data_IF_517423952068
#
_entry.id   IF_517423952068
#
_cell.length_a   1.000
_cell.length_b   1.000
_cell.length_c   1.000
_cell.angle_alpha   90.00
_cell.angle_beta   90.00
_cell.angle_gamma   90.00
#
_symmetry.space_group_name_H-M   'P 1'
#
loop_
_entity.id
_entity.type
_entity.pdbx_description
1 polymer ?
#
# COMPACT_ATOMS: atom_id res chain seq x y z
N UNK A 1 12.39 2.63 5.44
CA UNK A 1 11.27 1.87 5.63
C UNK A 1 10.70 1.67 7.30
N UNK A 2 9.43 1.88 7.35
CA UNK A 2 8.62 1.65 9.08
C UNK A 2 9.38 0.44 9.33
N UNK A 3 9.56 0.43 10.93
CA UNK A 3 10.01 -0.98 11.79
C UNK A 3 9.58 -0.27 12.66
N UNK A 4 9.28 -1.76 13.50
CA UNK A 4 8.82 -2.16 14.87
C UNK A 4 9.53 -1.53 15.97
N UNK A 5 9.70 -0.95 16.85
CA UNK A 5 10.61 -1.21 17.79
C UNK A 5 10.73 -2.25 18.56
N UNK A 6 11.88 -2.65 18.61
CA UNK A 6 12.46 -3.81 19.69
C UNK A 6 11.27 -3.78 21.70
N UNK A 7 10.66 -2.92 21.68
CA UNK A 7 9.51 -2.86 23.05
C UNK A 7 8.40 -3.43 22.71
N UNK A 8 8.25 -2.96 21.09
CA UNK A 8 7.06 -3.56 20.60
C UNK A 8 6.93 -5.31 20.86
N UNK A 9 8.26 -5.78 20.94
CA UNK A 9 7.89 -7.34 20.75
C UNK A 9 8.32 -8.00 22.13
N UNK A 10 8.76 -6.99 23.29
CA UNK A 10 8.84 -7.57 24.52
C UNK A 10 7.89 -7.84 25.08
N UNK A 11 6.72 -6.27 24.55
CA UNK A 11 5.41 -6.38 25.39
C UNK A 11 4.45 -6.76 24.95
N UNK A 12 4.06 -6.81 23.46
CA UNK A 12 3.29 -7.55 22.82
C UNK A 12 3.12 -8.89 23.43
N UNK A 13 1.44 -8.93 23.06
CA UNK A 13 1.01 -10.34 23.67
C UNK A 13 0.20 -11.17 22.40
N UNK A 14 0.66 -12.42 21.89
CA UNK A 14 -0.29 -12.90 21.01
C UNK A 14 -1.42 -13.44 21.52
N UNK A 15 -2.82 -12.89 21.61
CA UNK A 15 -4.00 -13.34 21.79
C UNK A 15 -4.68 -14.31 20.38
N UNK A 16 -4.55 -13.57 19.77
CA UNK A 16 -4.77 -14.23 17.86
C UNK A 16 -4.11 -14.63 17.09
N UNK A 17 -4.07 -14.92 16.07
CA UNK A 17 -3.30 -15.20 14.90
C UNK A 17 -3.42 -14.62 13.90
N UNK A 18 -4.68 -14.19 13.62
CA UNK A 18 -5.37 -13.13 12.92
C UNK A 18 -5.51 -11.72 13.44
N UNK A 19 -4.80 -10.89 13.13
CA UNK A 19 -5.38 -9.47 12.95
C UNK A 19 -4.86 -8.81 14.79
N UNK A 20 -4.18 -9.83 15.13
CA UNK A 20 -3.37 -9.62 16.59
C UNK A 20 -3.02 -8.34 16.73
N UNK A 21 -4.14 -7.21 17.62
CA UNK A 21 -3.83 -6.17 17.91
C UNK A 21 -3.24 -5.51 19.25
N UNK A 22 -2.61 -4.88 19.30
CA UNK A 22 -1.69 -3.97 20.11
C UNK A 22 -1.89 -2.66 19.94
N UNK A 23 -2.54 -1.85 21.15
CA UNK A 23 -3.13 -0.61 21.19
C UNK A 23 -2.43 -0.02 22.09
N UNK A 24 -1.96 1.19 21.87
CA UNK A 24 -1.38 2.40 22.64
C UNK A 24 -1.73 3.70 22.09
N UNK A 25 -2.65 4.19 23.12
CA UNK A 25 -3.58 5.32 23.16
C UNK A 25 -2.42 6.42 23.94
N UNK A 26 -2.95 7.75 23.31
CA UNK A 26 -2.32 9.57 23.68
C UNK A 26 -4.00 9.73 23.48
N UNK A 27 -4.00 11.13 24.16
CA UNK A 27 -5.18 12.06 24.22
C UNK A 27 -5.85 12.02 22.91
N UNK A 28 -5.32 12.11 21.67
CA UNK A 28 -5.82 12.56 20.16
C UNK A 28 -5.75 11.63 19.22
N UNK A 29 -5.17 10.51 19.12
CA UNK A 29 -4.88 8.90 18.37
C UNK A 29 -4.76 8.38 19.22
N UNK A 30 -4.89 7.03 18.42
CA UNK A 30 -4.40 5.34 18.74
C UNK A 30 -3.59 5.10 17.82
N UNK A 31 -2.35 4.60 18.19
CA UNK A 31 -1.45 3.40 17.30
C UNK A 31 -1.82 2.05 17.46
N UNK A 32 -2.58 1.67 16.27
CA UNK A 32 -2.64 0.65 16.28
C UNK A 32 -1.41 -0.62 15.67
N UNK A 33 -1.17 -1.52 16.27
CA UNK A 33 0.25 -2.48 15.74
C UNK A 33 -0.91 -3.62 15.16
N UNK A 34 -1.09 -3.95 14.02
CA UNK A 34 -1.78 -5.63 14.03
C UNK A 34 -0.73 -6.51 13.44
N UNK A 35 -0.58 -7.53 13.44
CA UNK A 35 -0.20 -8.78 13.33
C UNK A 35 -0.78 -9.95 12.95
N UNK A 36 -0.17 -10.45 12.02
CA UNK A 36 -1.28 -11.78 11.10
C UNK A 36 0.09 -13.34 10.93
N UNK A 37 -0.45 -13.66 11.66
CA UNK A 37 0.53 -15.16 11.49
C UNK A 37 0.46 -16.28 10.73
N UNK A 38 -0.91 -16.35 10.29
CA UNK A 38 -1.59 -17.50 9.32
C UNK A 38 -2.22 -16.52 8.03
N UNK A 39 -2.30 -17.32 6.93
CA UNK A 39 -3.22 -17.20 6.16
C UNK A 39 -4.63 -16.76 6.37
N UNK A 40 -5.55 -15.87 6.05
CA UNK A 40 -6.86 -15.72 6.60
C UNK A 40 -7.65 -14.81 4.93
N UNK A 41 -8.50 -14.88 5.04
CA UNK A 41 -9.64 -14.05 3.62
C UNK A 41 -10.55 -13.64 4.72
N UNK A 42 -11.23 -12.50 3.76
CA UNK A 42 -12.67 -11.87 4.21
C UNK A 42 -12.48 -10.92 5.78
N UNK A 43 -11.53 -11.06 6.49
CA UNK A 43 -11.30 -10.56 7.98
C UNK A 43 -11.68 -8.89 7.39
N UNK A 44 -12.79 -8.81 8.00
CA UNK A 44 -13.34 -6.95 8.26
C UNK A 44 -13.04 -6.83 9.57
N UNK A 45 -12.71 -5.29 8.88
CA UNK A 45 -12.02 -4.06 9.78
C UNK A 45 -12.57 -3.31 9.86
N UNK A 46 -12.36 -2.46 10.93
CA UNK A 46 -13.45 -0.62 10.96
C UNK A 46 -13.00 0.04 11.81
N UNK A 47 -12.72 1.32 11.99
CA UNK A 47 -11.98 2.47 12.70
C UNK A 47 -13.51 3.47 12.68
N UNK A 48 -13.69 3.57 14.12
CA UNK A 48 -14.86 5.03 14.06
C UNK A 48 -14.32 6.15 14.24
N UNK A 49 -13.11 6.33 13.91
CA UNK A 49 -12.30 7.95 13.60
C UNK A 49 -11.39 7.55 11.95
N UNK A 50 -10.95 8.48 11.99
CA UNK A 50 -10.11 8.72 10.45
C UNK A 50 -9.42 8.06 10.49
N UNK A 51 -8.59 6.97 9.80
CA UNK A 51 -7.16 5.96 9.72
C UNK A 51 -6.34 6.28 8.88
N UNK A 52 -4.96 6.32 9.44
CA UNK A 52 -3.71 5.92 8.49
C UNK A 52 -3.69 4.69 8.55
N UNK A 53 -3.78 3.81 7.85
CA UNK A 53 -2.77 2.22 7.15
C UNK A 53 -1.93 2.58 6.82
N UNK A 54 -0.60 1.82 7.38
CA UNK A 54 0.55 1.98 6.50
C UNK A 54 1.27 0.64 6.76
N UNK A 55 1.30 -0.65 5.70
CA UNK A 55 2.17 -1.44 5.61
C UNK A 55 3.63 -1.82 6.09
N UNK A 56 3.70 -2.46 6.90
CA UNK A 56 5.28 -2.41 7.66
C UNK A 56 6.16 -3.68 6.86
N UNK A 57 5.33 -4.97 7.07
CA UNK A 57 5.85 -6.30 6.34
C UNK A 57 4.29 -7.16 6.21
N UNK A 58 4.76 -7.54 4.91
CA UNK A 58 4.43 -9.04 4.26
C UNK A 58 3.56 -8.24 3.32
N UNK A 59 2.20 -8.82 2.87
CA UNK A 59 1.18 -8.37 2.08
C UNK A 59 -0.61 -8.76 2.38
N UNK A 60 -1.03 -7.90 2.10
CA UNK A 60 -2.58 -7.74 2.46
C UNK A 60 -3.30 -7.26 1.14
N UNK A 61 -4.00 -7.67 0.59
CA UNK A 61 -5.58 -7.58 -0.58
C UNK A 61 -6.46 -6.51 0.42
N UNK A 62 -7.03 -5.33 0.13
CA UNK A 62 -7.65 -4.40 0.30
C UNK A 62 -8.98 -4.72 -0.34
N UNK A 63 -9.78 -4.45 -0.01
CA UNK A 63 -11.24 -4.70 -0.59
C UNK A 63 -12.36 -3.31 -0.01
N UNK A 64 -12.29 -2.29 -0.46
CA UNK A 64 -12.98 -1.31 0.17
C UNK A 64 -14.43 -1.16 -0.91
N UNK A 65 -15.14 -0.48 -0.55
CA UNK A 65 -16.30 0.50 -1.29
C UNK A 65 -16.03 0.94 -2.51
N UNK A 66 -16.58 0.64 -3.50
CA UNK A 66 -16.50 1.51 -5.01
C UNK A 66 -15.07 1.55 -5.37
N UNK A 67 -13.95 0.49 -4.74
CA UNK A 67 -12.60 0.63 -5.46
C UNK A 67 -12.41 -0.70 -5.56
N UNK A 68 -11.77 -0.86 -7.30
CA UNK A 68 -11.09 -2.34 -7.18
C UNK A 68 -10.05 -2.99 -6.16
N UNK A 69 -10.20 -4.07 -5.95
CA UNK A 69 -9.07 -4.37 -4.90
C UNK A 69 -7.57 -4.67 -5.33
N UNK A 70 -7.12 -4.18 -4.71
CA UNK A 70 -5.59 -3.86 -4.46
C UNK A 70 -4.59 -4.47 -3.59
N UNK A 71 -3.45 -4.77 -3.82
CA UNK A 71 -2.70 -5.14 -2.90
C UNK A 71 -1.76 -4.38 -2.05
N UNK A 72 -1.73 -4.00 -0.85
CA UNK A 72 -1.33 -3.12 -0.10
C UNK A 72 -0.08 -3.82 0.44
N UNK A 73 0.95 -3.02 0.20
CA UNK A 73 2.52 -3.72 0.05
C UNK A 73 3.45 -3.07 1.59
N UNK A 74 4.27 -3.33 1.87
CA UNK A 74 5.51 -2.34 2.74
C UNK A 74 6.07 -1.06 2.24
N UNK A 75 6.12 -0.05 3.10
CA UNK A 75 6.30 1.21 2.37
C UNK A 75 4.81 2.02 1.70
N UNK A 76 3.99 1.41 1.74
CA UNK A 76 2.59 1.99 1.39
C UNK A 76 2.09 2.25 2.63
N UNK A 77 1.03 3.09 1.95
CA UNK A 77 -0.15 3.70 3.06
C UNK A 77 -1.85 3.87 2.78
N UNK A 78 -2.68 3.78 3.42
CA UNK A 78 -3.78 4.27 2.79
C UNK A 78 -4.89 4.65 4.13
N UNK A 79 -5.46 6.08 3.60
CA UNK A 79 -6.00 7.03 4.43
C UNK A 79 -7.68 6.54 4.47
N UNK A 80 -8.01 6.27 4.95
CA UNK A 80 -9.62 6.26 5.43
C UNK A 80 -10.51 6.86 6.12
N UNK A 81 -11.77 7.72 5.96
CA UNK A 81 -12.84 7.73 6.54
C UNK A 81 -13.10 7.05 7.92
N UNK A 82 -14.02 7.74 8.78
CA UNK A 82 -14.40 7.29 10.04
C UNK A 82 -15.64 6.20 9.43
N UNK A 83 -15.44 5.32 9.92
CA UNK A 83 -16.26 3.99 9.95
C UNK A 83 -16.26 3.64 8.07
N UNK A 84 -15.36 3.71 7.65
CA UNK A 84 -15.18 2.94 6.67
C UNK A 84 -14.87 0.94 6.57
N UNK A 85 -15.52 0.31 6.48
CA UNK A 85 -15.29 -0.72 6.14
C UNK A 85 -14.60 -1.54 4.94
N UNK A 86 -13.33 -2.04 5.97
CA UNK A 86 -12.39 -3.09 5.20
C UNK A 86 -12.58 -4.09 5.61
N UNK A 87 -12.31 -4.96 4.36
CA UNK A 87 -12.22 -6.71 3.83
C UNK A 87 -11.31 -7.17 3.22
N UNK A 88 -10.26 -7.63 4.33
CA UNK A 88 -8.49 -7.75 4.17
C UNK A 88 -8.57 -9.26 3.41
N UNK A 89 -7.50 -9.76 2.82
CA UNK A 89 -7.09 -10.79 3.03
C UNK A 89 -5.58 -11.02 3.43
N UNK A 90 -5.27 -11.83 3.47
CA UNK A 90 -4.17 -12.44 4.12
C UNK A 90 -3.15 -13.21 2.97
N UNK A 91 -3.07 -13.44 1.86
CA UNK A 91 -2.48 -14.41 1.21
C UNK A 91 -1.34 -15.57 1.48
N UNK A 92 -0.32 -14.73 2.25
CA UNK A 92 0.94 -15.06 2.85
C UNK A 92 1.26 -14.96 3.66
N UNK A 93 0.21 -14.45 4.50
CA UNK A 93 0.64 -15.01 5.78
C UNK A 93 1.41 -15.55 6.59
N UNK A 94 2.65 -16.14 7.64
CA UNK A 94 3.06 -17.53 8.53
C UNK A 94 3.51 -16.91 9.28
N UNK A 95 3.74 -17.97 10.25
CA UNK A 95 4.43 -17.68 11.79
C UNK A 95 5.65 -17.06 12.06
N UNK A 96 6.62 -17.71 10.49
CA UNK A 96 7.80 -17.35 10.53
C UNK A 96 8.16 -15.52 9.08
N UNK A 97 7.10 -15.34 8.81
CA UNK A 97 6.96 -14.14 7.88
C UNK A 97 5.38 -13.92 8.34
N UNK A 98 5.16 -13.08 9.68
CA UNK A 98 4.06 -12.33 9.58
C UNK A 98 3.89 -11.49 8.94
N UNK A 99 2.62 -10.83 8.76
CA UNK A 99 2.07 -9.43 7.93
C UNK A 99 1.98 -8.87 9.23
N UNK A 100 2.38 -7.60 8.80
CA UNK A 100 2.71 -6.60 10.04
C UNK A 100 2.17 -5.39 9.63
N UNK A 101 1.18 -4.54 10.49
CA UNK A 101 0.67 -3.13 9.80
C UNK A 101 0.57 -2.07 10.66
N UNK A 102 0.71 -1.00 10.75
CA UNK A 102 0.44 -0.13 11.53
C UNK A 102 -0.92 0.32 11.23
N UNK A 103 -1.78 1.12 12.34
CA UNK A 103 -3.11 2.00 11.89
C UNK A 103 -3.67 2.78 13.02
N UNK A 104 -3.38 4.40 12.87
CA UNK A 104 -2.70 5.12 13.06
C UNK A 104 -4.55 6.14 13.15
N UNK A 105 -5.57 5.64 14.03
CA UNK A 105 -6.40 6.46 14.19
C UNK A 105 -6.21 7.53 14.90
N UNK A 106 -6.80 8.51 14.65
CA UNK A 106 -6.97 10.27 14.78
C UNK A 106 -8.06 10.87 15.04
N UNK A 107 -8.39 11.68 15.55
CA UNK A 107 -9.91 12.63 16.12
C UNK A 107 -9.81 13.42 14.42
N UNK A 108 -11.31 13.51 13.58
CA UNK A 108 -11.51 14.27 12.84
C UNK A 108 -11.05 15.54 13.20
N UNK A 109 -10.87 16.39 14.62
CA UNK A 109 -10.70 17.59 14.20
C UNK A 109 -9.18 18.36 14.10
N UNK A 110 -8.13 16.73 14.38
CA UNK A 110 -6.86 17.26 13.97
C UNK A 110 -6.99 17.31 12.11
N UNK A 111 -7.98 16.66 11.62
CA UNK A 111 -7.59 16.76 9.96
C UNK A 111 -7.85 17.97 10.02
N UNK A 112 -9.26 18.79 10.09
CA UNK A 112 -9.71 20.46 10.04
C UNK A 112 -8.93 21.13 10.38
N UNK A 113 -8.38 21.14 11.82
CA UNK A 113 -7.03 21.82 12.12
C UNK A 113 -5.50 22.13 10.95
N UNK A 114 -5.36 20.74 10.34
CA UNK A 114 -4.02 21.10 9.32
C UNK A 114 -4.99 21.84 8.10
N UNK A 115 -6.32 21.12 8.19
CA UNK A 115 -6.71 22.03 6.86
C UNK A 115 -6.71 23.55 6.79
N UNK A 116 -7.43 24.09 7.46
CA UNK A 116 -7.36 25.43 8.69
C UNK A 116 -5.91 26.30 8.31
N UNK A 117 -5.20 25.32 8.84
CA UNK A 117 -3.80 26.05 8.98
C UNK A 117 -3.50 26.30 7.42
N UNK A 118 -3.36 25.41 6.82
CA UNK A 118 -2.73 25.46 4.68
C UNK A 118 -3.72 26.45 4.61
N UNK A 119 -4.81 26.65 4.71
CA UNK A 119 -5.55 27.94 4.08
C UNK A 119 -5.48 29.61 4.87
N UNK A 120 -5.47 29.39 5.38
CA UNK A 120 -4.37 30.72 6.52
C UNK A 120 -3.46 30.88 6.57
N UNK A 121 -2.50 30.14 5.79
CA UNK A 121 -1.05 30.17 5.23
C UNK A 121 -1.06 30.90 4.08
N UNK A 122 -2.48 30.73 3.04
CA UNK A 122 -2.49 30.89 1.72
C UNK A 122 -1.53 29.87 1.07
N UNK A 123 -1.51 29.25 1.61
CA UNK A 123 -1.30 27.60 0.74
C UNK A 123 -2.32 27.17 -0.50
N UNK A 124 -2.47 27.14 -1.34
CA UNK A 124 -3.71 26.83 -1.78
C UNK A 124 -2.97 25.74 -2.98
N UNK A 125 -4.04 25.02 -3.15
CA UNK A 125 -4.02 23.60 -4.28
C UNK A 125 -4.80 24.26 -5.54
N UNK A 126 -3.98 24.12 -6.79
CA UNK A 126 -4.59 24.69 -7.57
C UNK A 126 -5.29 25.86 -7.52
N UNK A 127 -5.19 26.46 -7.13
CA UNK A 127 -5.58 27.73 -7.12
C UNK A 127 -6.56 27.79 -6.25
N UNK A 128 -7.34 26.96 -5.50
CA UNK A 128 -8.29 26.60 -4.46
C UNK A 128 -7.68 26.82 -3.04
N UNK A 129 -8.80 26.81 -2.34
CA UNK A 129 -8.24 26.04 -0.63
C UNK A 129 -8.78 24.79 -0.60
N UNK A 130 -7.78 24.56 0.39
CA UNK A 130 -7.98 23.31 0.91
C UNK A 130 -9.63 22.89 1.41
N UNK A 131 -10.02 21.75 0.89
CA UNK A 131 -10.92 21.42 1.74
C UNK A 131 -10.81 20.00 2.22
N UNK A 132 -12.11 19.45 3.26
CA UNK A 132 -12.08 18.30 3.65
C UNK A 132 -12.96 17.61 2.15
N UNK A 133 -11.86 17.02 1.05
CA UNK A 133 -12.77 16.11 0.30
C UNK A 133 -12.14 14.51 0.46
N UNK A 134 -12.90 13.03 -0.25
CA UNK A 134 -12.86 12.05 0.19
C UNK A 134 -11.62 12.00 0.10
N UNK A 135 -11.03 11.57 1.08
CA UNK A 135 -9.84 10.84 1.73
C UNK A 135 -8.99 9.56 1.71
N UNK A 136 -10.26 8.54 0.87
CA UNK A 136 -10.21 7.16 0.59
C UNK A 136 -9.22 7.38 -0.30
N UNK A 137 -7.67 7.18 -0.50
CA UNK A 137 -6.54 6.99 -1.27
C UNK A 137 -5.66 5.94 -0.58
N UNK A 138 -5.06 5.41 -1.53
CA UNK A 138 -3.90 4.67 -1.48
C UNK A 138 -2.08 5.06 -1.37
N UNK A 139 -1.44 5.30 -1.40
CA UNK A 139 -0.10 5.96 -1.75
C UNK A 139 0.87 5.34 -0.98
N UNK A 140 2.06 5.62 -1.79
CA UNK A 140 3.67 5.19 -1.10
C UNK A 140 3.82 6.21 -0.46
N UNK A 141 4.63 5.89 0.45
CA UNK A 141 5.07 6.82 1.57
C UNK A 141 6.27 7.55 1.26
N UNK A 142 6.64 9.02 0.96
CA UNK A 142 8.23 9.14 1.01
C UNK A 142 8.87 9.22 2.05
N UNK A 143 10.13 9.82 1.79
CA UNK A 143 10.80 9.55 3.51
C UNK A 143 10.46 10.18 4.01
N UNK A 144 9.94 11.70 4.46
CA UNK A 144 9.44 12.37 5.46
C UNK A 144 8.30 11.76 5.95
N UNK A 145 7.44 11.31 5.19
CA UNK A 145 6.22 10.67 6.11
C UNK A 145 6.78 9.27 6.59
N UNK A 146 7.92 7.99 6.05
CA UNK A 146 8.36 7.12 6.86
C UNK A 146 8.89 7.75 8.12
N UNK A 147 9.85 8.75 8.37
CA UNK A 147 10.30 9.20 9.09
C UNK A 147 9.19 9.36 10.30
N UNK A 148 8.18 10.29 10.24
CA UNK A 148 7.27 10.78 11.38
C UNK A 148 6.56 9.34 11.95
N UNK A 149 6.39 8.23 10.53
CA UNK A 149 5.46 7.24 11.35
C UNK A 149 6.38 6.36 12.26
N UNK A 150 8.09 5.95 12.02
CA UNK A 150 8.78 6.03 12.74
C UNK A 150 9.08 6.32 14.00
N UNK A 151 8.92 7.80 13.80
CA UNK A 151 8.97 8.50 14.90
C UNK A 151 8.07 8.62 16.09
N UNK A 152 6.64 8.25 15.39
CA UNK A 152 5.49 8.19 16.26
C UNK A 152 5.49 7.04 17.06
N UNK A 153 5.81 5.34 16.12
CA UNK A 153 6.13 4.27 16.97
C UNK A 153 6.87 4.66 17.84
N UNK A 154 7.73 5.55 17.77
CA UNK A 154 8.47 5.46 19.04
C UNK A 154 7.98 6.19 20.54
N UNK A 155 7.64 7.42 19.66
CA UNK A 155 6.74 8.43 20.94
C UNK A 155 5.77 7.61 21.62
N UNK A 156 4.59 6.62 20.69
CA UNK A 156 3.70 5.74 21.68
C UNK A 156 4.10 4.68 22.13
N UNK A 157 5.23 4.51 22.26
CA UNK A 157 6.27 3.14 22.95
C UNK A 157 6.96 3.87 23.99
N UNK A 158 7.53 4.77 24.06
CA UNK A 158 8.34 5.32 25.17
C UNK A 158 7.60 6.13 26.26
N UNK A 159 8.36 6.20 27.40
CA UNK A 159 7.61 6.51 28.92
C UNK A 159 8.16 8.09 28.93
N UNK A 160 7.76 8.85 28.14
CA UNK A 160 8.02 10.14 28.46
C UNK A 160 6.94 11.62 28.93
N UNK A 161 6.46 12.45 29.77
CA UNK A 161 6.14 13.03 30.24
C UNK A 161 4.98 14.17 29.25
N UNK A 162 6.23 14.40 28.19
CA UNK A 162 5.11 15.74 27.09
C UNK A 162 5.34 14.25 25.65
N UNK A 163 4.92 13.34 25.58
CA UNK A 163 4.89 12.32 24.65
C UNK A 163 3.21 12.51 24.24
N UNK A 164 2.58 13.35 24.63
CA UNK A 164 1.22 13.86 23.91
C UNK A 164 1.32 15.08 23.16
N UNK A 165 2.27 15.52 23.71
CA UNK A 165 2.71 16.78 23.00
C UNK A 165 3.34 17.09 21.31
N UNK A 166 4.27 15.86 22.00
CA UNK A 166 5.58 15.88 20.45
C UNK A 166 4.48 14.67 19.76
N UNK A 167 3.53 13.92 19.78
CA UNK A 167 2.61 12.78 19.00
C UNK A 167 1.78 13.88 17.92
N UNK A 168 1.37 14.94 18.63
CA UNK A 168 0.19 15.93 18.54
C UNK A 168 0.66 16.69 17.42
N UNK A 169 2.36 17.59 17.85
CA UNK A 169 3.11 18.02 16.55
C UNK A 169 3.18 17.01 15.54
N UNK A 170 3.56 15.84 15.51
CA UNK A 170 3.92 15.33 14.63
C UNK A 170 3.14 14.67 13.95
N UNK A 171 1.70 14.39 14.56
CA UNK A 171 0.47 14.03 13.55
C UNK A 171 -0.07 15.31 13.09
N UNK A 172 0.23 16.53 13.19
CA UNK A 172 -0.37 17.44 12.47
C UNK A 172 0.76 17.33 11.36
N UNK A 173 2.20 17.32 11.13
CA UNK A 173 3.00 17.72 10.24
C UNK A 173 2.94 16.46 9.45
N UNK A 174 2.31 15.14 9.40
CA UNK A 174 2.02 14.16 9.36
C UNK A 174 0.45 14.44 8.13
N UNK A 175 -0.32 14.99 8.62
CA UNK A 175 -1.71 14.83 8.11
C UNK A 175 -1.33 16.12 6.61
N UNK A 176 -0.71 17.14 7.14
CA UNK A 176 0.25 18.08 5.93
C UNK A 176 0.37 17.49 4.87
N UNK A 177 1.31 16.54 5.30
CA UNK A 177 2.49 16.04 4.30
C UNK A 177 1.39 15.18 3.42
N UNK A 178 0.70 14.64 4.16
CA UNK A 178 -0.25 13.72 3.42
C UNK A 178 -1.40 14.50 2.54
N UNK A 179 -1.99 15.23 2.93
CA UNK A 179 -3.08 16.21 2.53
C UNK A 179 -2.21 16.81 1.13
N UNK A 180 -0.88 17.33 1.17
CA UNK A 180 -0.05 17.87 0.03
C UNK A 180 0.68 16.79 -1.02
N UNK A 181 0.81 15.58 -0.45
CA UNK A 181 1.01 14.40 -1.62
C UNK A 181 0.12 13.86 -3.17
N UNK A 182 -1.05 14.43 -2.48
CA UNK A 182 -2.05 14.55 -3.69
C UNK A 182 -1.82 15.75 -4.72
N UNK A 183 -1.51 16.17 -4.30
CA UNK A 183 -1.30 17.59 -5.19
C UNK A 183 -0.17 17.55 -6.08
N UNK A 184 0.70 16.59 -5.67
CA UNK A 184 2.21 16.56 -5.78
C UNK A 184 2.30 14.90 -6.76
N UNK A 185 1.27 14.28 -6.86
CA UNK A 185 0.54 13.19 -7.79
C UNK A 185 0.45 13.53 -9.35
N UNK A 186 -0.30 14.72 -9.65
CA UNK A 186 -0.73 15.42 -10.60
C UNK A 186 0.53 16.23 -11.34
N UNK A 187 1.18 16.41 -10.59
CA UNK A 187 2.46 17.52 -10.79
C UNK A 187 3.92 16.46 -11.19
N UNK A 188 4.19 15.18 -10.43
CA UNK A 188 5.15 14.06 -10.53
C UNK A 188 5.20 13.56 -11.58
N UNK A 189 4.74 13.48 -12.74
CA UNK A 189 4.76 12.79 -13.64
C UNK A 189 5.71 13.04 -14.87
N UNK A 190 6.78 14.51 -14.13
CA UNK A 190 7.91 15.36 -14.66
C UNK A 190 9.51 15.04 -14.05
N UNK A 191 9.16 14.15 -12.50
CA UNK A 191 10.46 14.76 -11.61
C UNK A 191 10.58 13.58 -11.11
N UNK A 192 11.81 12.60 -11.77
CA UNK A 192 12.33 11.45 -10.56
C UNK A 192 13.86 12.09 -10.68
N UNK A 193 14.21 12.53 -9.69
CA UNK A 193 15.65 12.62 -9.71
C UNK A 193 15.74 12.57 -7.46
N UNK A 194 15.75 11.56 -6.95
CA UNK A 194 16.67 10.82 -5.87
C UNK A 194 15.98 9.67 -5.26
N UNK A 195 17.35 8.56 -4.92
CA UNK A 195 16.78 7.50 -4.42
C UNK A 195 16.45 7.57 -2.87
N UNK A 196 14.93 7.58 -2.27
CA UNK A 196 15.12 7.74 -1.18
C UNK A 196 15.77 6.42 -0.17
N UNK A 197 15.42 6.36 1.06
CA UNK A 197 16.44 5.35 1.97
C UNK A 197 15.20 4.06 1.90
N UNK A 198 14.25 4.17 1.21
CA UNK A 198 13.19 3.00 1.08
C UNK A 198 12.74 2.61 -0.35
N UNK A 199 14.56 1.97 -0.31
CA UNK A 199 14.85 1.22 -1.57
C UNK A 199 13.61 0.01 -2.05
N UNK A 200 13.11 -0.35 -1.16
CA UNK A 200 12.25 -1.18 -1.40
C UNK A 200 10.92 -1.08 -2.21
N UNK A 201 10.37 0.41 -1.35
CA UNK A 201 9.22 0.90 -2.30
C UNK A 201 9.11 1.39 -3.36
N UNK A 202 10.90 2.44 -3.67
CA UNK A 202 11.00 3.36 -4.83
C UNK A 202 11.24 1.82 -6.00
N UNK A 203 11.66 0.49 -5.81
CA UNK A 203 11.55 -0.14 -6.76
C UNK A 203 10.04 -1.06 -7.15
N UNK A 204 9.46 -1.42 -6.01
CA UNK A 204 7.90 -1.52 -5.84
C UNK A 204 7.23 -0.60 -7.59
N UNK A 205 7.03 0.75 -7.14
CA UNK A 205 7.01 1.67 -7.93
C UNK A 205 7.51 1.77 -8.91
N UNK A 206 8.62 1.44 -9.39
CA UNK A 206 9.50 1.47 -10.71
C UNK A 206 9.12 0.47 -11.29
N UNK A 207 8.81 -0.56 -10.61
CA UNK A 207 8.39 -1.74 -11.29
C UNK A 207 7.09 -1.62 -11.99
N UNK A 208 5.93 -0.95 -11.70
CA UNK A 208 4.47 -0.71 -12.05
C UNK A 208 4.66 0.22 -13.09
N UNK A 209 5.92 1.32 -13.11
CA UNK A 209 5.85 2.25 -13.92
C UNK A 209 5.87 1.68 -15.14
N UNK A 210 7.46 0.58 -15.21
CA UNK A 210 8.02 0.12 -16.14
C UNK A 210 7.43 -1.29 -16.44
N UNK A 211 6.27 -1.96 -16.01
CA UNK A 211 5.70 -3.27 -16.45
C UNK A 211 6.11 -3.67 -17.50
N UNK A 212 5.92 -2.90 -18.61
CA UNK A 212 6.29 -3.43 -20.09
C UNK A 212 7.70 -3.70 -20.30
N UNK A 213 8.22 -3.12 -19.57
CA UNK A 213 9.99 -3.36 -19.96
C UNK A 213 10.64 -4.43 -19.48
N UNK A 214 11.96 -4.64 -19.95
CA UNK A 214 12.67 -5.58 -19.40
C UNK A 214 13.57 -5.81 -17.71
N UNK A 215 12.65 -5.84 -17.30
CA UNK A 215 12.87 -5.75 -15.75
C UNK A 215 13.63 -6.87 -15.10
N UNK A 216 14.91 -6.73 -15.41
CA UNK A 216 15.65 -7.63 -14.66
C UNK A 216 16.09 -7.44 -12.96
N UNK A 217 16.76 -8.62 -12.84
CA UNK A 217 17.23 -9.05 -11.10
C UNK A 217 18.39 -8.03 -10.82
N UNK A 218 19.43 -7.92 -12.38
CA UNK A 218 20.50 -7.34 -11.90
C UNK A 218 20.02 -5.76 -12.17
N UNK A 219 19.30 -4.97 -12.96
CA UNK A 219 18.87 -3.73 -13.37
C UNK A 219 18.10 -3.40 -12.04
N UNK A 220 17.16 -3.82 -10.95
CA UNK A 220 16.26 -3.89 -10.29
C UNK A 220 17.03 -3.72 -8.96
N UNK A 221 18.35 -4.44 -9.15
CA UNK A 221 19.31 -4.86 -7.67
C UNK A 221 19.85 -3.09 -7.21
N UNK A 222 20.58 -2.92 -9.05
CA UNK A 222 21.43 -1.89 -9.08
C UNK A 222 20.46 -0.43 -8.68
N UNK A 223 19.32 -0.54 -9.14
CA UNK A 223 18.39 0.67 -8.56
C UNK A 223 18.35 0.71 -7.29
N UNK A 224 17.80 -0.35 -6.53
CA UNK A 224 17.87 -0.54 -5.00
C UNK A 224 19.28 -0.20 -4.63
N UNK A 225 20.51 -0.11 -5.10
CA UNK A 225 21.77 0.00 -4.52
C UNK A 225 21.82 -0.62 -3.90
N UNK A 226 21.71 -2.69 -4.00
CA UNK A 226 21.98 -3.52 -3.49
C UNK A 226 22.70 -4.46 -4.31
N UNK A 227 23.30 -5.47 -3.80
CA UNK A 227 23.93 -6.69 -4.32
C UNK A 227 22.45 -7.69 -5.01
N UNK A 228 22.49 -8.24 -5.51
CA UNK A 228 21.52 -9.14 -6.24
C UNK A 228 20.79 -9.96 -5.25
N UNK A 229 22.03 -10.73 -4.69
CA UNK A 229 21.61 -11.75 -3.45
C UNK A 229 20.80 -11.24 -2.69
N UNK A 230 21.32 -9.42 -1.99
CA UNK A 230 20.99 -8.87 -0.81
C UNK A 230 19.18 -8.13 -1.26
N UNK A 231 19.25 -8.08 -2.35
CA UNK A 231 18.01 -7.29 -3.25
C UNK A 231 17.11 -8.75 -2.52
N UNK A 232 17.50 -9.40 -3.49
CA UNK A 232 16.52 -10.63 -3.62
C UNK A 232 15.83 -11.02 -2.02
N UNK A 233 16.70 -11.26 -1.11
CA UNK A 233 15.98 -11.54 -0.15
C UNK A 233 15.62 -10.74 0.54
N UNK A 234 15.99 -9.28 0.64
CA UNK A 234 15.26 -8.01 0.97
C UNK A 234 13.60 -7.75 0.58
N UNK A 235 13.59 -7.94 -0.74
CA UNK A 235 12.63 -7.66 -1.79
C UNK A 235 11.39 -8.62 -0.91
N UNK A 236 12.07 -10.66 -1.36
CA UNK A 236 11.01 -11.37 -0.09
C UNK A 236 10.85 -11.30 0.78
N UNK A 237 11.51 -10.56 1.58
CA UNK A 237 11.53 -10.37 3.22
C UNK A 237 10.20 -9.10 3.59
N UNK A 238 10.62 -8.13 2.74
CA UNK A 238 9.72 -6.95 2.94
C UNK A 238 7.81 -7.65 2.05
N UNK A 239 8.17 -7.80 1.27
CA UNK A 239 6.83 -7.52 0.13
C UNK A 239 6.12 -9.33 0.51
N UNK A 240 7.27 -9.88 0.86
CA UNK A 240 6.30 -11.62 0.91
C UNK A 240 6.54 -12.52 -0.30
N UNK A 241 6.93 -11.82 -1.71
CA UNK A 241 7.25 -12.59 -3.05
C UNK A 241 8.49 -12.20 -3.24
N UNK A 242 8.89 -13.10 -4.35
CA UNK A 242 10.03 -12.74 -5.12
C UNK A 242 9.92 -11.44 -6.22
N UNK A 243 10.75 -10.81 -6.11
CA UNK A 243 10.91 -9.88 -7.66
C UNK A 243 10.17 -9.83 -8.84
N UNK A 244 10.23 -11.62 -9.00
CA UNK A 244 10.20 -12.35 -10.25
C UNK A 244 8.51 -12.43 -10.20
N UNK A 245 8.19 -13.04 -9.27
CA UNK A 245 6.67 -13.07 -9.00
C UNK A 245 5.76 -12.18 -8.51
N UNK A 246 6.42 -11.12 -8.06
CA UNK A 246 5.86 -9.51 -8.24
C UNK A 246 5.51 -9.08 -9.46
N UNK A 247 6.96 -9.24 -10.39
CA UNK A 247 6.51 -8.75 -11.93
C UNK A 247 5.61 -9.35 -12.34
N UNK A 248 5.44 -11.11 -12.34
CA UNK A 248 4.39 -11.89 -13.03
C UNK A 248 3.19 -11.07 -12.63
N UNK A 249 3.05 -11.27 -11.63
CA UNK A 249 1.87 -10.83 -10.80
C UNK A 249 1.04 -9.32 -11.19
N UNK A 250 1.95 -8.31 -11.50
CA UNK A 250 1.50 -6.82 -11.66
C UNK A 250 1.24 -6.90 -13.79
N UNK A 251 2.28 -7.72 -14.39
CA UNK A 251 2.03 -7.99 -15.49
C UNK A 251 0.33 -8.73 -15.96
N UNK A 252 0.15 -9.79 -15.22
CA UNK A 252 -1.18 -10.18 -15.25
C UNK A 252 -2.58 -9.50 -14.80
N UNK A 253 -1.91 -8.39 -13.62
CA UNK A 253 -3.01 -7.30 -13.31
C UNK A 253 -3.50 -6.38 -14.96
N UNK A 254 -2.65 -6.17 -15.14
CA UNK A 254 -2.77 -5.24 -17.06
C UNK A 254 -3.09 -6.39 -17.83
N UNK A 255 -2.84 -7.20 -17.91
CA UNK A 255 -3.26 -8.35 -19.15
C UNK A 255 -5.04 -8.43 -18.75
N UNK A 256 -4.75 -8.57 -17.63
CA UNK A 256 -6.54 -8.75 -17.38
C UNK A 256 -7.53 -7.27 -17.39
N UNK A 257 -6.97 -6.44 -17.35
CA UNK A 257 -7.60 -5.14 -17.29
C UNK A 257 -7.58 -4.67 -18.70
N UNK A 258 -6.58 -4.93 -19.94
CA UNK A 258 -6.75 -5.18 -21.01
C UNK A 258 -7.72 -6.01 -21.60
N UNK A 259 -7.81 -7.51 -21.47
CA UNK A 259 -8.90 -8.80 -21.63
C UNK A 259 -9.81 -7.75 -21.58
N UNK A 260 -10.19 -7.45 -20.50
CA UNK A 260 -11.54 -6.78 -20.21
C UNK A 260 -12.52 -5.74 -21.27
N UNK A 261 -10.95 -5.18 -22.15
CA UNK A 261 -11.66 -4.44 -22.95
C UNK A 261 -12.31 -5.54 -24.09
N UNK A 262 -13.43 -5.22 -25.23
CA UNK A 262 -13.99 -6.08 -26.16
C UNK A 262 -13.08 -6.18 -27.64
N UNK A 263 -12.51 -5.39 -27.97
CA UNK A 263 -11.84 -4.96 -29.23
C UNK A 263 -10.37 -5.64 -28.86
N UNK A 264 -9.67 -5.75 -27.92
CA UNK A 264 -8.64 -5.72 -27.18
C UNK A 264 -8.32 -7.44 -27.75
N UNK A 265 -7.36 -8.18 -28.67
CA UNK A 265 -7.13 -9.50 -28.64
C UNK A 265 -6.74 -10.30 -27.63
N UNK A 266 -6.95 -11.19 -27.27
CA UNK A 266 -5.71 -12.31 -26.38
C UNK A 266 -4.00 -11.62 -26.79
N UNK A 267 -3.50 -12.00 -28.13
CA UNK A 267 -2.22 -11.81 -28.50
C UNK A 267 -2.05 -10.15 -28.18
N UNK A 268 -2.98 -9.01 -28.59
CA UNK A 268 -2.79 -7.48 -28.21
C UNK A 268 -2.53 -7.64 -27.05
N UNK A 269 -3.17 -8.17 -25.89
CA UNK A 269 -3.34 -7.87 -24.57
C UNK A 269 -1.91 -8.65 -23.53
N UNK A 270 -1.48 -9.86 -24.41
CA UNK A 270 0.17 -10.37 -23.98
C UNK A 270 1.20 -9.17 -24.54
N UNK A 271 1.19 -8.75 -25.73
CA UNK A 271 1.87 -8.26 -26.06
C UNK A 271 2.02 -6.33 -25.61
N UNK A 272 1.13 -6.24 -24.96
CA UNK A 272 1.02 -4.91 -24.35
C UNK A 272 1.03 -5.00 -22.48
N UNK A 273 1.37 -6.26 -22.10
CA UNK A 273 1.32 -6.20 -20.78
C UNK A 273 2.72 -7.01 -20.41
N UNK A 274 4.00 -7.05 -21.03
CA UNK A 274 5.11 -6.75 -21.09
C UNK A 274 5.41 -8.18 -20.77
N UNK A 275 5.00 -9.31 -21.11
CA UNK A 275 5.53 -10.78 -21.44
C UNK A 275 6.61 -11.22 -22.61
N UNK A 276 7.26 -11.54 -22.36
CA UNK A 276 8.43 -12.44 -23.96
C UNK A 276 7.79 -13.38 -24.12
N UNK A 277 6.95 -14.17 -23.70
CA UNK A 277 6.82 -15.79 -24.24
C UNK A 277 4.95 -15.68 -24.27
N UNK A 278 4.57 -15.66 -25.10
CA UNK A 278 2.95 -16.17 -25.32
C UNK A 278 2.67 -17.65 -24.75
N UNK A 279 3.53 -18.47 -24.87
CA UNK A 279 3.12 -19.87 -24.50
C UNK A 279 3.36 -19.86 -22.98
N UNK A 280 4.41 -18.96 -22.27
CA UNK A 280 4.59 -19.08 -20.35
C UNK A 280 3.25 -17.95 -20.36
N UNK A 281 3.11 -17.02 -20.90
CA UNK A 281 2.00 -15.97 -20.78
C UNK A 281 0.75 -16.77 -20.49
N UNK A 282 0.33 -17.98 -21.75
CA UNK A 282 -1.17 -18.39 -20.98
C UNK A 282 -1.13 -19.49 -20.12
N UNK A 283 -0.04 -19.71 -19.78
CA UNK A 283 0.33 -21.17 -19.04
C UNK A 283 0.14 -20.46 -17.56
N UNK A 284 1.09 -19.24 -17.28
CA UNK A 284 1.01 -18.78 -15.80
C UNK A 284 -0.54 -17.70 -15.25
N UNK A 285 -0.97 -17.40 -16.60
CA UNK A 285 -2.21 -16.85 -16.30
C UNK A 285 -3.32 -18.14 -16.00
N UNK A 286 -3.35 -18.68 -16.68
CA UNK A 286 -4.41 -20.05 -16.17
C UNK A 286 -3.97 -20.83 -15.06
N UNK A 287 -2.76 -20.81 -14.61
CA UNK A 287 -2.31 -21.24 -13.52
C UNK A 287 -2.52 -19.96 -12.08
N UNK A 288 -2.54 -18.95 -12.33
CA UNK A 288 -3.22 -17.68 -11.25
C UNK A 288 -4.49 -17.42 -11.31
N UNK A 289 -4.93 -17.59 -12.30
CA UNK A 289 -6.52 -17.23 -12.79
C UNK A 289 -7.33 -18.65 -12.58
N UNK A 290 -6.94 -19.49 -12.84
CA UNK A 290 -8.02 -20.38 -13.31
C UNK A 290 -8.89 -20.63 -14.52
N UNK A 291 -8.60 -19.40 -15.48
CA UNK A 291 -8.98 -19.84 -16.66
C UNK A 291 -7.96 -19.44 -18.07
N UNK A 292 -8.16 -19.85 -18.66
CA UNK A 292 -7.10 -19.40 -19.84
C UNK A 292 -7.35 -17.70 -20.35
N UNK A 293 -6.74 -17.13 -20.89
CA UNK A 293 -7.17 -15.43 -21.28
C UNK A 293 -7.88 -15.64 -22.39
N UNK A 294 -8.28 -16.66 -22.91
CA UNK A 294 -9.36 -16.64 -23.92
C UNK A 294 -10.54 -16.99 -23.39
N UNK A 295 -10.96 -18.25 -22.23
CA UNK A 295 -12.08 -18.31 -21.45
C UNK A 295 -12.43 -17.14 -20.70
N UNK A 296 -11.36 -16.34 -20.12
CA UNK A 296 -11.27 -15.11 -19.70
C UNK A 296 -12.09 -13.96 -19.96
N UNK A 297 -11.59 -13.37 -21.35
CA UNK A 297 -11.95 -12.62 -22.26
C UNK A 297 -13.61 -12.88 -22.58
N UNK A 298 -13.79 -14.36 -22.72
CA UNK A 298 -15.51 -14.44 -23.36
C UNK A 298 -16.13 -14.37 -21.81
N UNK A 299 -15.92 -15.10 -20.70
CA UNK A 299 -16.96 -14.85 -19.43
C UNK A 299 -16.77 -12.72 -19.42
N UNK A 300 -15.67 -12.42 -19.24
CA UNK A 300 -15.77 -10.88 -19.05
C UNK A 300 -16.57 -10.04 -20.42
N UNK A 301 -17.15 -10.32 -21.33
CA UNK A 301 -17.63 -10.05 -22.61
C UNK A 301 -19.36 -10.51 -22.22
N UNK A 302 -19.56 -11.84 -21.47
CA UNK A 302 -20.63 -11.70 -21.62
C UNK A 302 -21.19 -11.26 -20.11
N UNK A 303 -20.72 -10.69 -19.10
CA UNK A 303 -20.96 -10.34 -18.47
C UNK A 303 -21.51 -8.13 -18.26
N UNK A 304 -20.57 -8.42 -19.06
CA UNK A 304 -21.21 -6.82 -19.98
C UNK A 304 -22.24 -6.70 -20.60
N UNK A 305 -22.99 -7.30 -21.25
CA UNK A 305 -23.43 -7.62 -22.50
C UNK A 305 -24.67 -7.78 -21.40
N UNK A 306 -24.92 -8.76 -20.01
CA UNK A 306 -26.01 -8.67 -19.71
C UNK A 306 -25.88 -7.56 -18.45
N UNK A 307 -25.24 -6.75 -18.21
CA UNK A 307 -25.50 -5.38 -17.68
C UNK A 307 -26.10 -4.18 -18.82
N UNK A 308 -25.65 -4.59 -20.22
CA UNK A 308 -26.36 -3.43 -20.59
C UNK A 308 -27.71 -3.84 -21.40
N UNK A 309 -28.36 -5.41 -21.13
CA UNK A 309 -29.63 -5.33 -21.32
C UNK A 309 -30.61 -5.46 -20.06
#
# INVERSE_FOLDING_TARGET
>A
MVELNPLHYQNRRLETLVENRTLHTLNNAELNIFETHQKAAQVMLQFSEPVLASMIRGKKIMHLQNTPSFGFLPGESVILPSNELMCIDFPEATEQNPTQCLALAFNEAKLQQAVNLLNERGLKQNGKEWSMTDYNYHFTNDIAINQILQRLIFIFTENHPSKDIFADMLLQELIIRILQTESKSIYLKKSYTQPNNDRISFILNFIRENITEDLTIELLSEKAYMSESNFYRTFKHETGSTPIDFIIEERLKLAESLLRDPKMSVKEAFMASGFNSFSYFCRIFKKKKNLSPSEFKEKSNQLKNRSAA
#
